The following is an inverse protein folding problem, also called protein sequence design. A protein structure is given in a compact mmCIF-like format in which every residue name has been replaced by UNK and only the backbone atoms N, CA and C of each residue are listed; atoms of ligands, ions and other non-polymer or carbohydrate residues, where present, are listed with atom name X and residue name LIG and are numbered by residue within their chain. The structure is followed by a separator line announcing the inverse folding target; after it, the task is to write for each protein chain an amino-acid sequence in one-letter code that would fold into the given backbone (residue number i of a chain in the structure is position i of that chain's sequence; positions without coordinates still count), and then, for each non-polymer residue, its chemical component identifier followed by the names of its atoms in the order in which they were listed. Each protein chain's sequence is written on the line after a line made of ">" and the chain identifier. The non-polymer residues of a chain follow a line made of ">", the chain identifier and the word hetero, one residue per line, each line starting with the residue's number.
data_IF_747062763006
#
_entry.id   IF_747062763006
#
_cell.length_a   1.000
_cell.length_b   1.000
_cell.length_c   1.000
_cell.angle_alpha   90.00
_cell.angle_beta   90.00
_cell.angle_gamma   90.00
#
_symmetry.space_group_name_H-M   'P 1'
#
loop_
_entity.id
_entity.type
_entity.pdbx_description
1 polymer ?
#
# COMPACT_ATOMS: atom_id res chain seq x y z
N UNK A 1 49.14 -25.97 -25.05
CA UNK A 1 48.97 -26.21 -23.99
C UNK A 1 46.96 -25.85 -23.94
N UNK A 2 46.19 -26.92 -23.66
CA UNK A 2 44.94 -27.06 -23.37
C UNK A 2 45.02 -26.65 -21.77
N UNK A 3 44.07 -25.35 -21.21
CA UNK A 3 43.65 -25.34 -20.07
C UNK A 3 42.65 -26.46 -20.00
N UNK A 4 42.78 -26.79 -18.60
CA UNK A 4 42.02 -27.96 -17.83
C UNK A 4 40.99 -27.26 -17.05
N UNK A 5 39.57 -27.33 -17.72
CA UNK A 5 38.66 -26.08 -17.15
C UNK A 5 38.13 -27.24 -16.49
N UNK A 6 38.45 -27.17 -14.81
CA UNK A 6 37.53 -28.07 -14.12
C UNK A 6 36.20 -27.45 -13.59
N UNK A 7 35.35 -28.48 -14.41
CA UNK A 7 33.82 -28.57 -14.24
C UNK A 7 33.88 -28.86 -12.87
N UNK A 8 33.52 -27.99 -12.03
CA UNK A 8 33.11 -27.93 -10.74
C UNK A 8 31.71 -28.95 -10.71
N UNK A 9 31.55 -30.36 -10.90
CA UNK A 9 30.46 -30.75 -10.62
C UNK A 9 29.78 -30.28 -8.79
N UNK A 10 28.26 -29.81 -9.59
CA UNK A 10 27.63 -29.59 -8.36
C UNK A 10 26.78 -30.85 -7.60
N UNK A 11 27.30 -31.36 -6.20
CA UNK A 11 26.72 -31.73 -5.74
C UNK A 11 25.66 -31.96 -5.28
N UNK A 12 24.25 -32.23 -5.91
CA UNK A 12 22.80 -32.35 -6.04
C UNK A 12 22.09 -33.05 -4.49
N UNK A 13 23.19 -33.93 -3.79
CA UNK A 13 22.36 -35.05 -2.73
C UNK A 13 21.96 -33.81 -1.70
N UNK A 14 21.23 -34.57 -0.70
CA UNK A 14 20.74 -33.35 0.24
C UNK A 14 21.55 -33.49 1.22
N UNK A 15 22.01 -32.29 1.85
CA UNK A 15 23.54 -32.01 2.35
C UNK A 15 23.29 -33.25 3.94
N UNK A 16 22.36 -33.92 4.57
CA UNK A 16 22.36 -34.52 5.49
C UNK A 16 23.10 -35.87 5.03
N UNK A 17 22.61 -36.18 3.92
CA UNK A 17 23.86 -37.28 2.61
C UNK A 17 24.98 -37.27 2.51
N UNK A 18 25.27 -35.72 2.20
CA UNK A 18 26.87 -35.36 1.76
C UNK A 18 27.75 -35.80 3.46
N UNK A 19 27.27 -35.25 4.79
CA UNK A 19 27.37 -35.16 6.00
C UNK A 19 27.47 -36.85 6.28
N UNK A 20 26.69 -37.41 5.98
CA UNK A 20 26.49 -39.14 6.27
C UNK A 20 27.48 -39.90 5.91
N UNK A 21 27.74 -39.45 3.95
CA UNK A 21 29.43 -40.30 3.50
C UNK A 21 29.87 -39.42 4.06
N UNK A 22 30.79 -38.29 4.20
CA UNK A 22 31.81 -37.45 4.76
C UNK A 22 31.91 -38.38 6.25
N UNK A 23 31.28 -38.56 6.87
CA UNK A 23 30.96 -38.85 8.47
C UNK A 23 31.39 -40.36 8.47
N UNK A 24 31.42 -41.31 7.32
CA UNK A 24 31.20 -42.81 7.07
C UNK A 24 33.02 -42.70 6.90
N UNK A 25 33.58 -41.89 5.56
CA UNK A 25 34.27 -42.29 5.21
C UNK A 25 36.12 -41.50 5.86
N UNK A 26 35.42 -40.36 6.88
CA UNK A 26 36.03 -40.14 7.86
C UNK A 26 36.34 -40.92 9.25
N UNK A 27 35.67 -41.74 8.88
CA UNK A 27 35.23 -42.66 10.61
C UNK A 27 34.69 -42.09 11.51
N UNK A 28 33.96 -40.99 11.60
CA UNK A 28 33.38 -40.28 12.53
C UNK A 28 32.22 -41.02 13.12
N UNK A 29 31.57 -41.47 12.04
CA UNK A 29 30.34 -42.73 12.20
C UNK A 29 30.63 -44.12 11.71
N UNK A 30 31.07 -44.49 13.34
CA UNK A 30 31.27 -45.88 13.02
C UNK A 30 30.11 -46.99 13.07
N UNK A 31 30.59 -48.81 12.74
CA UNK A 31 29.18 -49.43 12.69
C UNK A 31 28.28 -49.27 14.14
N UNK A 32 28.50 -49.34 15.06
CA UNK A 32 27.60 -49.07 16.40
C UNK A 32 26.68 -47.47 16.29
N UNK A 33 27.26 -46.77 15.79
CA UNK A 33 26.49 -45.13 15.18
C UNK A 33 25.81 -45.32 14.28
N UNK A 34 26.05 -46.01 13.20
CA UNK A 34 25.28 -46.15 12.21
C UNK A 34 24.07 -46.90 12.21
N UNK A 35 24.24 -47.81 13.45
CA UNK A 35 22.87 -48.84 13.44
C UNK A 35 21.84 -48.14 14.49
N UNK A 36 22.97 -47.01 15.39
CA UNK A 36 21.61 -46.14 16.17
C UNK A 36 20.75 -45.05 15.01
N UNK A 37 21.72 -44.44 14.16
CA UNK A 37 20.92 -43.58 12.97
C UNK A 37 20.16 -44.73 12.58
N UNK A 38 20.17 -46.00 12.09
CA UNK A 38 18.97 -46.67 11.43
C UNK A 38 18.10 -47.04 12.09
N UNK A 39 18.19 -47.04 13.39
CA UNK A 39 17.04 -47.45 14.48
C UNK A 39 16.49 -45.57 14.69
N UNK A 40 16.87 -44.82 14.80
CA UNK A 40 16.29 -43.49 15.17
C UNK A 40 16.07 -43.03 14.03
N UNK A 41 16.09 -43.38 12.78
CA UNK A 41 15.39 -42.79 11.16
C UNK A 41 14.36 -43.63 11.23
N UNK A 42 14.19 -44.94 11.67
CA UNK A 42 13.06 -45.80 11.63
C UNK A 42 11.64 -44.93 12.09
N UNK A 43 12.37 -44.62 14.11
CA UNK A 43 11.25 -44.16 14.66
C UNK A 43 11.23 -42.97 14.36
N UNK A 44 11.72 -41.73 13.89
CA UNK A 44 11.82 -40.70 13.30
C UNK A 44 10.60 -40.75 12.27
N UNK A 45 10.74 -41.60 11.14
CA UNK A 45 9.77 -41.58 10.13
C UNK A 45 8.33 -42.07 11.18
N UNK A 46 8.14 -42.69 11.29
CA UNK A 46 6.88 -43.27 11.56
C UNK A 46 6.71 -42.04 12.93
N UNK A 47 7.28 -41.42 13.53
CA UNK A 47 6.51 -40.34 14.24
C UNK A 47 6.29 -39.05 12.92
N UNK A 48 6.59 -38.61 12.36
CA UNK A 48 6.44 -37.64 11.20
C UNK A 48 5.19 -38.21 10.32
N UNK A 49 4.96 -39.32 10.04
CA UNK A 49 4.02 -40.37 9.41
C UNK A 49 2.85 -39.80 10.09
N UNK A 50 2.52 -40.47 11.41
CA UNK A 50 1.48 -39.37 12.59
C UNK A 50 1.26 -39.16 12.58
N UNK A 51 2.34 -37.62 12.90
CA UNK A 51 1.33 -36.18 12.98
C UNK A 51 1.36 -35.53 11.63
N UNK A 52 1.79 -36.02 10.18
CA UNK A 52 1.00 -35.19 9.47
C UNK A 52 -0.14 -36.16 8.46
N UNK A 53 -0.26 -37.59 8.83
CA UNK A 53 -1.41 -38.45 7.41
C UNK A 53 -1.14 -39.50 8.79
N UNK A 54 -0.56 -40.92 8.38
CA UNK A 54 -0.71 -42.22 9.08
C UNK A 54 0.21 -42.65 8.72
N UNK A 55 0.96 -43.56 9.73
CA UNK A 55 1.96 -44.83 9.55
C UNK A 55 1.92 -46.04 8.65
N UNK A 56 0.30 -45.89 8.35
CA UNK A 56 0.33 -47.04 7.51
C UNK A 56 0.26 -47.31 6.01
N UNK A 57 0.20 -46.06 5.72
CA UNK A 57 0.44 -45.70 4.39
C UNK A 57 1.69 -45.67 4.01
N UNK A 58 2.35 -46.49 2.59
CA UNK A 58 3.32 -46.15 1.77
C UNK A 58 3.82 -44.79 1.16
N UNK A 59 3.01 -44.01 0.50
CA UNK A 59 3.36 -42.63 0.77
C UNK A 59 3.39 -41.68 1.68
N UNK A 60 2.67 -42.27 2.65
CA UNK A 60 3.20 -41.35 4.34
C UNK A 60 4.67 -41.73 4.66
N UNK A 61 4.76 -43.18 4.73
CA UNK A 61 6.50 -43.06 5.10
C UNK A 61 7.36 -42.76 4.01
N UNK A 62 6.98 -42.62 2.74
CA UNK A 62 7.88 -42.40 2.09
C UNK A 62 7.80 -40.61 2.04
N UNK A 63 7.08 -39.93 2.08
CA UNK A 63 6.92 -38.23 2.38
C UNK A 63 7.85 -38.16 3.90
N UNK A 64 7.26 -38.78 4.93
CA UNK A 64 7.78 -38.54 6.37
C UNK A 64 9.46 -38.80 6.26
N UNK A 65 9.80 -39.64 5.13
CA UNK A 65 11.35 -40.17 5.13
C UNK A 65 12.50 -38.52 4.36
N UNK A 66 11.44 -38.29 3.62
CA UNK A 66 11.80 -36.74 3.11
C UNK A 66 11.74 -35.83 4.22
N UNK A 67 10.87 -35.30 4.90
CA UNK A 67 10.79 -34.60 5.64
C UNK A 67 11.51 -34.61 6.94
N UNK A 68 12.09 -36.26 6.81
CA UNK A 68 13.18 -36.45 8.30
C UNK A 68 14.16 -36.22 7.46
N UNK A 69 15.12 -36.18 6.17
CA UNK A 69 15.92 -35.80 6.10
C UNK A 69 16.52 -33.91 5.73
N UNK A 70 15.09 -33.31 5.01
CA UNK A 70 15.41 -32.26 4.88
C UNK A 70 15.14 -31.71 6.64
N UNK A 71 14.53 -31.45 7.41
CA UNK A 71 15.08 -31.33 8.99
C UNK A 71 16.01 -31.63 9.24
N UNK A 72 16.92 -33.09 9.47
CA UNK A 72 18.10 -33.35 9.79
C UNK A 72 18.84 -32.31 9.37
N UNK A 73 18.98 -32.06 8.07
CA UNK A 73 20.09 -31.64 6.63
C UNK A 73 19.73 -30.36 7.02
N UNK A 74 18.54 -29.24 7.52
CA UNK A 74 18.33 -27.50 8.12
C UNK A 74 19.28 -27.42 9.35
N UNK A 75 19.28 -28.82 10.56
CA UNK A 75 19.61 -28.63 11.30
C UNK A 75 21.12 -28.40 11.36
N UNK A 76 21.56 -29.74 10.57
CA UNK A 76 22.70 -29.45 10.68
C UNK A 76 23.77 -28.79 9.87
N UNK A 77 23.34 -27.96 8.65
CA UNK A 77 23.68 -26.77 8.07
C UNK A 77 23.74 -25.89 8.88
N UNK A 78 22.41 -25.33 9.52
CA UNK A 78 22.68 -24.58 10.49
C UNK A 78 23.67 -24.50 11.91
N UNK A 79 23.71 -25.38 12.24
CA UNK A 79 24.77 -25.81 13.31
C UNK A 79 25.82 -25.71 13.03
N UNK A 80 26.74 -26.16 11.91
CA UNK A 80 28.05 -26.48 11.59
C UNK A 80 28.33 -24.96 10.74
N UNK A 81 27.74 -23.93 10.40
CA UNK A 81 27.35 -22.82 9.57
C UNK A 81 27.66 -23.68 7.95
N UNK A 82 27.05 -25.09 7.66
CA UNK A 82 27.85 -25.26 6.49
C UNK A 82 29.11 -26.29 6.56
N UNK A 83 29.47 -26.14 7.15
CA UNK A 83 30.71 -27.01 7.31
C UNK A 83 31.05 -28.93 7.34
N UNK A 84 30.76 -29.44 6.33
CA UNK A 84 30.56 -30.89 6.90
C UNK A 84 31.24 -31.37 7.49
N UNK A 85 32.56 -31.33 7.71
CA UNK A 85 33.10 -32.02 8.73
C UNK A 85 32.62 -31.28 10.31
N UNK A 86 32.50 -30.25 10.59
CA UNK A 86 31.74 -30.22 11.78
C UNK A 86 30.43 -30.50 12.07
N UNK A 87 29.65 -30.87 10.86
CA UNK A 87 28.39 -31.32 10.92
C UNK A 87 28.71 -33.07 11.04
N UNK A 88 29.25 -33.85 10.72
CA UNK A 88 29.89 -34.65 10.67
C UNK A 88 30.12 -35.16 12.50
N UNK A 89 30.69 -34.16 12.80
CA UNK A 89 30.62 -33.98 14.36
C UNK A 89 29.33 -34.34 15.19
N UNK A 90 28.46 -33.27 14.68
CA UNK A 90 26.65 -33.22 15.20
C UNK A 90 26.25 -34.82 14.63
N UNK A 91 26.75 -34.98 13.92
CA UNK A 91 25.84 -36.13 13.65
C UNK A 91 26.38 -37.44 14.42
N UNK A 92 27.37 -37.52 14.44
CA UNK A 92 28.09 -38.53 15.65
C UNK A 92 27.44 -38.41 17.11
N UNK A 93 27.93 -37.17 17.70
CA UNK A 93 27.00 -36.56 19.09
C UNK A 93 25.74 -36.22 19.59
N UNK A 94 24.72 -36.07 18.33
CA UNK A 94 23.59 -35.77 18.29
C UNK A 94 22.38 -36.81 17.75
N UNK A 95 21.54 -37.45 18.57
CA UNK A 95 20.60 -38.21 17.60
C UNK A 95 19.42 -37.56 16.74
N UNK A 96 19.45 -38.14 15.29
CA UNK A 96 18.21 -37.73 14.66
C UNK A 96 16.98 -36.97 14.79
N UNK A 97 16.26 -38.01 15.74
CA UNK A 97 15.28 -37.00 16.52
C UNK A 97 15.52 -35.56 17.23
N UNK A 98 16.48 -35.89 18.23
CA UNK A 98 16.97 -34.53 18.24
C UNK A 98 17.86 -33.33 17.27
N UNK A 99 18.53 -33.61 16.05
CA UNK A 99 18.11 -32.84 14.73
C UNK A 99 16.97 -32.75 14.06
N UNK A 100 15.90 -33.35 14.21
CA UNK A 100 15.11 -33.33 13.29
C UNK A 100 13.87 -32.06 14.14
N UNK A 101 13.90 -32.82 15.36
CA UNK A 101 13.08 -31.19 16.01
C UNK A 101 13.88 -30.10 15.90
N UNK A 102 14.87 -30.02 16.09
CA UNK A 102 15.57 -28.93 15.75
C UNK A 102 15.32 -27.68 14.84
N UNK A 103 15.41 -28.67 13.14
CA UNK A 103 15.19 -27.98 12.26
C UNK A 103 13.40 -28.18 12.38
N UNK A 104 12.91 -28.52 12.84
CA UNK A 104 11.03 -28.75 12.95
C UNK A 104 11.08 -26.72 13.42
N UNK A 105 11.83 -26.85 14.89
CA UNK A 105 11.85 -25.71 15.44
C UNK A 105 12.64 -24.57 15.07
N UNK A 106 13.20 -24.41 14.08
CA UNK A 106 13.87 -23.59 13.34
C UNK A 106 12.30 -22.99 12.22
N UNK A 107 11.43 -23.98 11.35
CA UNK A 107 10.89 -23.86 10.66
C UNK A 107 9.34 -23.41 11.32
N UNK A 108 9.53 -23.45 12.53
CA UNK A 108 8.19 -22.79 13.52
C UNK A 108 8.45 -21.25 13.95
N UNK A 109 9.83 -20.95 13.98
CA UNK A 109 10.69 -19.65 14.18
C UNK A 109 9.98 -19.01 13.11
N UNK A 110 10.29 -19.47 11.76
CA UNK A 110 9.81 -18.93 10.42
C UNK A 110 8.53 -18.86 9.83
N UNK A 111 7.93 -19.55 10.87
CA UNK A 111 6.43 -19.36 10.72
C UNK A 111 5.56 -18.64 11.42
N UNK A 112 6.38 -18.32 12.33
CA UNK A 112 6.10 -16.91 12.97
C UNK A 112 6.63 -15.58 12.79
N UNK A 113 7.30 -15.92 12.02
CA UNK A 113 7.54 -14.03 11.71
C UNK A 113 6.47 -13.51 10.50
N UNK A 114 6.12 -12.79 10.40
CA UNK A 114 4.93 -12.10 9.20
C UNK A 114 5.46 -12.07 7.65
N UNK A 115 4.72 -12.79 6.57
CA UNK A 115 5.62 -13.23 5.43
C UNK A 115 4.71 -11.45 4.79
N UNK A 116 4.36 -10.37 5.33
CA UNK A 116 3.63 -9.25 5.03
C UNK A 116 3.87 -7.88 5.53
N UNK A 117 4.27 -7.00 5.20
CA UNK A 117 4.23 -5.81 5.72
C UNK A 117 2.82 -5.20 6.45
N UNK A 118 2.00 -6.00 6.93
CA UNK A 118 0.64 -5.75 7.19
C UNK A 118 0.46 -5.94 8.80
N UNK A 119 0.12 -4.20 9.05
CA UNK A 119 -0.38 -3.80 10.51
C UNK A 119 -1.59 -4.73 10.28
N UNK A 120 -1.50 -5.09 12.15
CA UNK A 120 -2.57 -5.74 12.53
C UNK A 120 -3.73 -7.01 11.79
N UNK A 121 -2.49 -7.97 11.50
CA UNK A 121 -2.63 -8.58 10.15
C UNK A 121 -3.82 -9.55 10.70
N UNK A 122 -4.96 -9.78 9.69
CA UNK A 122 -6.20 -10.48 10.25
C UNK A 122 -5.49 -12.06 10.14
N UNK A 123 -6.70 -12.55 11.06
CA UNK A 123 -6.36 -14.16 11.39
C UNK A 123 -6.50 -15.31 10.40
N UNK A 124 -7.01 -14.93 9.17
CA UNK A 124 -7.31 -15.77 7.86
C UNK A 124 -6.83 -15.52 6.73
N UNK A 125 -5.36 -14.78 7.21
CA UNK A 125 -4.54 -14.87 6.04
C UNK A 125 -3.06 -15.44 6.84
N UNK A 126 -3.52 -15.97 8.08
CA UNK A 126 -2.15 -16.95 8.80
C UNK A 126 -2.60 -18.56 8.32
N UNK A 127 -1.37 -18.52 7.53
CA UNK A 127 -1.37 -20.43 6.73
C UNK A 127 -1.03 -21.17 8.09
N UNK A 128 -1.69 -22.25 8.36
CA UNK A 128 -1.65 -23.41 9.37
C UNK A 128 -0.07 -24.05 9.31
N UNK A 129 0.24 -23.67 10.81
CA UNK A 129 1.54 -24.62 11.10
C UNK A 129 1.90 -25.81 10.76
N UNK A 130 0.84 -26.65 10.38
CA UNK A 130 1.27 -27.93 9.60
C UNK A 130 1.07 -27.88 8.37
N UNK A 131 -0.08 -27.06 7.76
CA UNK A 131 0.53 -27.28 6.13
C UNK A 131 1.72 -26.32 5.59
N UNK A 132 1.87 -25.30 6.38
CA UNK A 132 3.49 -24.65 6.23
C UNK A 132 4.22 -25.86 6.67
N UNK A 133 4.96 -26.49 7.66
CA UNK A 133 5.61 -27.74 7.84
C UNK A 133 5.79 -28.68 6.57
N UNK A 134 3.91 -29.11 6.25
CA UNK A 134 3.90 -30.21 5.51
C UNK A 134 4.58 -29.87 4.44
N UNK A 135 4.74 -28.88 3.61
CA UNK A 135 5.37 -27.90 2.41
C UNK A 135 6.31 -27.54 2.08
N UNK A 136 7.27 -26.89 3.79
CA UNK A 136 8.72 -26.96 3.46
C UNK A 136 9.26 -28.22 3.42
N UNK A 137 8.59 -29.30 3.81
CA UNK A 137 9.40 -30.65 4.58
C UNK A 137 9.61 -31.86 4.00
N UNK A 138 8.31 -31.71 2.63
CA UNK A 138 8.01 -32.86 1.55
C UNK A 138 7.35 -32.15 0.59
N UNK A 139 7.11 -31.49 0.43
CA UNK A 139 6.41 -31.26 -1.20
C UNK A 139 7.28 -30.49 -1.85
N UNK A 140 8.18 -29.23 -1.46
CA UNK A 140 9.00 -27.97 -1.66
C UNK A 140 9.95 -28.22 -0.63
N UNK A 141 11.10 -29.23 -0.28
CA UNK A 141 11.92 -29.37 0.57
C UNK A 141 12.66 -27.90 0.86
N UNK A 142 12.55 -27.68 1.42
CA UNK A 142 13.38 -26.52 1.85
C UNK A 142 15.08 -26.53 2.25
N UNK A 143 15.64 -25.78 1.63
CA UNK A 143 18.03 -25.76 1.63
C UNK A 143 17.70 -24.45 2.51
N UNK A 144 18.93 -24.79 3.36
CA UNK A 144 18.95 -23.83 4.43
C UNK A 144 19.30 -22.45 3.98
N UNK A 145 20.01 -22.33 2.70
CA UNK A 145 20.08 -21.13 1.25
C UNK A 145 18.61 -20.44 1.34
N UNK A 146 17.53 -21.23 1.12
CA UNK A 146 15.99 -20.81 1.15
C UNK A 146 15.67 -20.39 2.22
N UNK A 147 16.01 -21.16 3.62
CA UNK A 147 15.67 -20.81 5.14
C UNK A 147 16.09 -19.46 5.29
N UNK A 148 17.65 -19.15 5.36
CA UNK A 148 18.35 -17.79 5.62
C UNK A 148 17.53 -16.66 4.76
N UNK A 149 17.18 -16.96 3.39
CA UNK A 149 16.64 -15.96 2.46
C UNK A 149 15.29 -15.52 3.17
N UNK A 150 14.28 -16.50 3.04
CA UNK A 150 13.20 -16.19 3.60
C UNK A 150 12.85 -15.42 4.76
N UNK A 151 13.60 -15.80 5.56
CA UNK A 151 14.24 -15.64 7.24
C UNK A 151 14.07 -14.18 7.32
N UNK A 152 15.31 -13.85 6.69
CA UNK A 152 15.71 -12.65 6.57
C UNK A 152 14.82 -11.95 5.99
N UNK A 153 13.77 -12.20 4.79
CA UNK A 153 12.83 -11.31 4.51
C UNK A 153 11.87 -11.09 5.45
N UNK A 154 11.20 -12.09 6.13
CA UNK A 154 10.08 -12.23 7.21
C UNK A 154 10.89 -11.35 8.41
N UNK A 155 12.08 -11.87 8.68
CA UNK A 155 12.69 -10.45 9.74
C UNK A 155 12.02 -8.71 9.24
N UNK A 156 12.89 -8.58 8.18
CA UNK A 156 12.66 -7.27 7.92
C UNK A 156 11.46 -6.89 7.70
N UNK A 157 10.63 -7.29 7.24
CA UNK A 157 8.70 -7.22 7.25
C UNK A 157 8.68 -7.18 9.20
N UNK A 158 9.11 -8.01 9.88
CA UNK A 158 8.84 -7.11 11.54
C UNK A 158 9.38 -6.25 11.89
N UNK A 159 10.50 -5.92 11.24
CA UNK A 159 11.16 -4.64 11.57
C UNK A 159 10.51 -3.42 11.18
N UNK A 160 9.11 -3.57 9.88
CA UNK A 160 8.40 -2.24 9.41
C UNK A 160 7.78 -2.09 10.73
N UNK A 161 6.72 -3.61 10.69
CA UNK A 161 5.75 -3.51 11.84
C UNK A 161 6.16 -2.97 12.83
N UNK A 162 7.04 -3.56 13.35
CA UNK A 162 7.52 -2.42 14.74
C UNK A 162 8.01 -1.67 14.73
N UNK A 163 8.59 -0.82 13.86
CA UNK A 163 8.56 0.59 13.53
C UNK A 163 7.18 1.58 13.05
N UNK A 164 6.46 0.60 12.59
CA UNK A 164 5.08 1.55 12.40
C UNK A 164 4.50 1.84 13.57
N UNK A 165 4.49 1.00 14.46
CA UNK A 165 3.76 0.57 15.82
C UNK A 165 4.53 2.10 16.65
N UNK A 166 5.97 1.95 16.39
CA UNK A 166 6.67 2.91 17.47
C UNK A 166 6.10 4.26 16.96
N UNK A 167 5.90 4.27 15.67
CA UNK A 167 6.04 5.70 15.12
C UNK A 167 4.55 6.58 15.12
N UNK A 168 3.42 5.17 15.34
CA UNK A 168 1.72 5.69 15.47
C UNK A 168 1.76 6.10 17.00
N UNK A 169 2.50 5.03 17.67
CA UNK A 169 2.87 5.36 19.15
C UNK A 169 3.33 7.05 19.54
N UNK A 170 3.97 7.76 18.94
CA UNK A 170 4.70 8.60 18.92
C UNK A 170 4.07 9.74 18.45
N UNK A 171 2.76 9.46 17.60
CA UNK A 171 1.91 10.80 17.29
C UNK A 171 0.62 10.41 18.12
N UNK A 172 0.62 9.45 18.76
CA UNK A 172 -0.71 9.49 20.25
C UNK A 172 -1.48 8.17 19.99
N UNK A 173 -1.04 7.41 18.82
CA UNK A 173 -2.31 5.96 18.75
C UNK A 173 -1.92 4.94 19.35
N UNK A 174 -3.12 4.62 20.21
CA UNK A 174 -2.29 3.44 21.46
C UNK A 174 -2.48 1.78 20.12
N UNK A 175 -1.56 0.81 20.54
CA UNK A 175 -1.66 -0.33 19.97
C UNK A 175 -2.52 -0.84 19.32
N UNK A 176 -3.72 -1.21 20.03
CA UNK A 176 -4.68 -1.75 20.46
C UNK A 176 -5.69 -0.96 19.20
N UNK A 177 -5.67 0.39 18.87
CA UNK A 177 -6.27 1.10 18.03
C UNK A 177 -5.57 0.65 16.66
N UNK A 178 -4.20 0.67 16.55
CA UNK A 178 -3.52 0.39 15.34
C UNK A 178 -4.08 -1.13 14.93
N UNK A 179 -4.07 -2.04 15.48
CA UNK A 179 -4.19 -3.55 15.06
C UNK A 179 -5.93 -3.55 14.28
N UNK A 180 -6.32 -2.96 14.68
CA UNK A 180 -7.57 -2.73 13.90
C UNK A 180 -7.73 -2.30 12.27
N UNK A 181 -6.69 -1.35 12.19
CA UNK A 181 -6.76 -0.83 10.97
C UNK A 181 -6.56 -1.41 10.21
N UNK A 182 -5.89 -2.71 9.53
CA UNK A 182 -5.49 -3.95 9.00
C UNK A 182 -4.88 -3.34 7.61
N UNK A 183 -4.23 -2.25 7.29
CA UNK A 183 -3.25 -1.75 6.53
C UNK A 183 -1.77 -1.91 6.04
N UNK A 184 -1.19 -1.76 5.27
CA UNK A 184 0.24 -1.61 5.08
C UNK A 184 0.90 -0.58 5.71
N UNK A 185 2.07 -1.16 6.17
CA UNK A 185 2.84 -0.20 7.14
C UNK A 185 3.38 1.14 6.40
N UNK A 186 3.71 0.65 4.96
CA UNK A 186 3.96 1.78 4.18
C UNK A 186 2.80 3.21 3.89
N UNK A 187 1.80 3.02 4.14
CA UNK A 187 0.38 4.02 4.15
C UNK A 187 0.49 4.53 5.27
N UNK A 188 0.64 4.08 6.45
CA UNK A 188 0.82 4.66 7.75
C UNK A 188 1.98 5.13 7.67
N UNK A 189 3.05 4.90 7.48
CA UNK A 189 4.54 5.85 7.48
C UNK A 189 4.11 6.72 6.57
N UNK A 190 3.98 7.20 5.83
CA UNK A 190 3.96 8.17 4.58
C UNK A 190 3.06 9.13 5.34
N UNK A 191 1.97 8.56 5.86
CA UNK A 191 0.97 9.77 6.45
C UNK A 191 1.38 10.01 8.10
N UNK A 192 2.51 9.51 8.71
CA UNK A 192 3.23 9.80 9.96
C UNK A 192 4.27 10.73 9.29
N UNK A 193 5.00 10.66 7.94
CA UNK A 193 6.24 11.28 7.90
C UNK A 193 5.12 12.66 7.16
N UNK A 194 4.01 12.59 6.08
CA UNK A 194 3.47 14.32 5.86
C UNK A 194 2.89 14.86 7.25
N UNK A 195 2.63 13.90 8.64
CA UNK A 195 2.36 14.97 9.31
C UNK A 195 3.82 15.82 9.79
N UNK A 196 4.68 14.86 10.20
CA UNK A 196 5.92 15.42 10.21
C UNK A 196 7.01 16.27 9.69
N UNK A 197 6.38 16.14 8.20
CA UNK A 197 6.98 17.19 7.44
C UNK A 197 6.50 18.50 7.84
N UNK A 198 5.33 18.52 7.80
CA UNK A 198 4.43 20.12 7.94
C UNK A 198 3.94 20.50 9.21
N UNK A 199 4.03 19.87 10.29
CA UNK A 199 4.07 20.05 11.31
C UNK A 199 5.27 20.34 12.45
N UNK A 200 5.53 20.84 13.00
CA UNK A 200 6.67 21.47 14.59
C UNK A 200 6.50 20.24 15.41
N UNK A 201 5.15 20.75 15.69
CA UNK A 201 4.55 19.81 17.28
C UNK A 201 3.56 18.79 16.61
N UNK A 202 3.37 17.85 16.19
CA UNK A 202 2.36 16.84 15.52
C UNK A 202 1.52 16.36 17.18
N UNK A 203 0.12 16.41 16.87
CA UNK A 203 -0.47 16.54 18.11
C UNK A 203 -1.84 15.20 17.65
N UNK A 204 -1.71 13.88 17.71
CA UNK A 204 -2.82 13.22 17.17
C UNK A 204 -2.42 12.53 15.36
N UNK A 205 -3.02 11.97 14.74
CA UNK A 205 -2.71 11.17 13.83
C UNK A 205 -3.53 11.50 12.70
N UNK A 206 -4.21 10.79 11.44
CA UNK A 206 -4.44 10.92 10.15
C UNK A 206 -5.79 10.99 10.24
N UNK A 207 -6.85 11.86 9.43
CA UNK A 207 -8.08 11.99 9.13
C UNK A 207 -8.16 12.71 7.84
N UNK A 208 -9.01 12.75 7.25
CA UNK A 208 -9.44 13.29 5.78
C UNK A 208 -8.97 14.68 6.09
N UNK A 209 -9.87 15.06 6.78
CA UNK A 209 -10.03 16.54 6.53
C UNK A 209 -8.39 17.45 6.94
N UNK A 210 -7.81 16.65 7.99
CA UNK A 210 -6.58 16.69 8.28
C UNK A 210 -5.58 16.91 7.35
N UNK A 211 -5.49 15.49 6.37
CA UNK A 211 -5.27 15.21 5.54
C UNK A 211 -4.90 16.35 4.14
N UNK A 212 -6.38 17.07 3.76
CA UNK A 212 -6.34 18.40 2.82
C UNK A 212 -5.61 19.34 3.36
N UNK A 213 -5.77 19.59 4.91
CA UNK A 213 -4.76 20.92 4.96
C UNK A 213 -3.29 20.63 5.23
N UNK A 214 -2.40 19.24 5.62
CA UNK A 214 -1.78 18.35 5.30
C UNK A 214 -0.29 18.59 4.05
N UNK A 215 -2.00 18.28 3.06
CA UNK A 215 -1.30 18.28 1.57
C UNK A 215 -0.81 19.47 0.95
N UNK A 216 -1.79 20.65 1.15
CA UNK A 216 -1.50 21.86 0.95
C UNK A 216 -0.37 22.33 1.87
N UNK A 217 0.13 22.14 3.43
CA UNK A 217 1.25 22.64 3.65
C UNK A 217 2.04 21.98 2.89
N UNK A 218 2.33 20.67 2.68
CA UNK A 218 3.29 20.01 1.99
C UNK A 218 3.91 20.71 0.39
N UNK A 219 2.72 20.81 -0.53
CA UNK A 219 3.04 21.67 -1.74
C UNK A 219 3.41 22.82 -1.26
N UNK A 220 3.87 23.46 -0.44
CA UNK A 220 4.32 24.70 -0.57
C UNK A 220 5.62 24.89 0.36
N UNK A 221 6.14 23.59 0.77
CA UNK A 221 7.13 23.07 1.55
C UNK A 221 8.48 22.81 0.32
N UNK A 222 9.39 24.04 0.62
CA UNK A 222 10.35 23.32 0.33
C UNK A 222 11.46 22.53 0.57
N UNK A 223 11.62 22.80 2.01
CA UNK A 223 12.52 21.73 2.57
C UNK A 223 11.85 20.37 2.85
N UNK A 224 12.62 19.36 2.98
CA UNK A 224 12.22 17.45 3.79
C UNK A 224 12.66 17.46 4.55
N UNK A 225 12.93 18.55 5.25
CA UNK A 225 13.43 18.15 7.22
C UNK A 225 12.37 17.63 7.53
N UNK A 226 12.57 16.95 8.62
CA UNK A 226 11.50 16.41 9.86
C UNK A 226 11.84 16.48 11.38
N UNK A 227 12.08 17.75 11.81
CA UNK A 227 12.81 17.71 12.67
C UNK A 227 12.37 17.24 14.16
N UNK A 228 10.95 17.00 14.17
CA UNK A 228 10.18 16.07 15.41
C UNK A 228 10.70 14.61 15.49
N UNK A 229 11.03 14.09 14.24
CA UNK A 229 11.50 12.75 13.92
C UNK A 229 12.61 12.74 14.47
N UNK A 230 13.73 13.74 13.39
CA UNK A 230 15.39 13.75 14.04
C UNK A 230 15.50 13.71 15.96
N UNK A 231 14.33 14.23 16.55
CA UNK A 231 14.51 14.21 18.04
C UNK A 231 14.24 12.94 18.30
N UNK A 232 13.00 12.42 17.70
CA UNK A 232 12.29 10.82 18.74
C UNK A 232 13.74 9.43 18.16
N UNK A 233 14.50 10.00 16.90
CA UNK A 233 15.10 9.10 16.56
C UNK A 233 16.31 9.05 17.50
N UNK A 234 16.59 10.19 18.26
CA UNK A 234 17.55 10.25 19.30
C UNK A 234 17.82 8.49 20.63
N UNK A 235 16.38 8.56 21.00
CA UNK A 235 16.46 7.38 22.10
C UNK A 235 15.65 6.22 20.95
N UNK A 236 15.80 6.02 19.82
CA UNK A 236 15.32 5.09 19.35
C UNK A 236 16.13 3.76 19.10
N UNK A 237 15.79 2.68 18.72
CA UNK A 237 16.69 1.39 18.40
C UNK A 237 17.50 1.75 16.87
N UNK A 238 18.55 0.91 16.76
CA UNK A 238 19.51 1.19 15.64
C UNK A 238 18.59 0.76 14.75
N UNK A 239 17.66 -0.50 14.40
CA UNK A 239 17.05 -0.11 13.54
C UNK A 239 15.79 0.09 13.09
N UNK A 240 15.16 0.76 14.07
CA UNK A 240 14.15 2.02 13.64
C UNK A 240 14.73 3.07 13.11
N UNK A 241 16.18 3.60 13.54
CA UNK A 241 16.90 4.71 12.63
C UNK A 241 17.03 4.42 11.73
N UNK A 242 17.73 2.90 11.33
CA UNK A 242 18.23 3.05 9.78
C UNK A 242 17.06 2.83 8.80
N UNK A 243 15.98 2.16 9.46
CA UNK A 243 14.47 2.37 8.53
C UNK A 243 14.06 3.19 8.43
N UNK A 244 13.47 4.26 9.01
CA UNK A 244 12.98 5.93 9.15
C UNK A 244 13.91 6.12 8.43
N UNK A 245 15.61 6.32 8.37
CA UNK A 245 15.96 7.36 7.23
C UNK A 245 16.15 7.12 5.99
N UNK A 246 16.22 5.52 6.20
CA UNK A 246 15.23 4.95 4.32
C UNK A 246 14.38 5.53 3.95
N UNK A 247 13.02 5.52 4.43
CA UNK A 247 11.45 6.11 4.32
C UNK A 247 11.67 7.50 4.03
N UNK A 248 12.29 8.18 5.00
CA UNK A 248 12.67 9.72 5.31
C UNK A 248 13.52 10.13 3.69
N UNK A 249 14.13 9.61 3.18
CA UNK A 249 14.40 9.02 1.81
C UNK A 249 14.05 8.46 0.99
N UNK A 250 13.31 8.18 1.10
CA UNK A 250 12.10 7.32 0.10
C UNK A 250 10.72 8.45 0.12
N UNK A 251 9.97 8.71 1.12
CA UNK A 251 9.06 9.77 0.95
C UNK A 251 9.65 10.87 0.48
N UNK A 252 10.32 11.50 0.68
CA UNK A 252 11.10 12.86 -0.34
C UNK A 252 11.15 12.72 -1.63
N UNK A 253 11.91 11.79 -2.11
CA UNK A 253 12.03 11.15 -3.54
C UNK A 253 10.72 10.54 -4.55
N UNK A 254 9.89 9.78 -3.68
CA UNK A 254 8.90 9.41 -4.40
C UNK A 254 7.66 9.10 -3.77
N UNK A 255 6.90 10.25 -2.85
CA UNK A 255 6.12 10.71 -2.27
C UNK A 255 5.11 11.97 -2.23
N UNK A 256 7.00 12.76 -2.78
CA UNK A 256 6.29 14.10 -2.04
C UNK A 256 6.25 14.82 -3.49
N UNK A 257 6.80 13.87 -4.29
CA UNK A 257 6.36 14.61 -6.07
C UNK A 257 5.30 14.26 -6.44
N UNK A 258 4.58 13.33 -5.98
CA UNK A 258 3.11 12.57 -5.83
C UNK A 258 2.01 13.91 -5.47
N UNK A 259 2.68 14.16 -3.72
CA UNK A 259 1.84 15.24 -3.10
C UNK A 259 2.22 16.74 -4.28
N UNK A 260 2.97 16.77 -4.97
CA UNK A 260 3.28 18.18 -5.57
C UNK A 260 2.42 18.50 -6.75
N UNK A 261 1.80 17.23 -7.76
CA UNK A 261 1.60 16.86 -8.92
C UNK A 261 0.38 16.59 -9.10
N UNK A 262 -0.30 15.88 -7.98
CA UNK A 262 -1.85 15.49 -7.81
C UNK A 262 -2.52 16.13 -6.70
N UNK A 263 -4.04 16.68 -6.56
CA UNK A 263 -4.72 17.49 -5.90
C UNK A 263 -5.04 15.95 -5.10
N UNK A 264 -5.32 16.73 -3.22
CA UNK A 264 -5.39 15.73 -2.21
C UNK A 264 -7.05 15.22 -2.40
N UNK A 265 -7.99 15.70 -3.35
CA UNK A 265 -8.75 14.84 -3.51
C UNK A 265 -9.24 13.63 -4.17
N UNK A 266 -8.08 13.87 -5.49
CA UNK A 266 -7.59 12.98 -5.92
C UNK A 266 -7.20 11.72 -5.56
N UNK A 267 -6.05 11.95 -5.04
CA UNK A 267 -5.02 10.90 -4.01
C UNK A 267 -6.16 10.14 -2.94
N UNK A 268 -7.09 10.98 -2.36
CA UNK A 268 -7.95 10.19 -1.43
C UNK A 268 -9.19 9.61 -2.22
N UNK A 269 -9.78 10.09 -2.91
CA UNK A 269 -10.83 9.32 -3.79
C UNK A 269 -10.65 8.44 -5.14
N UNK A 270 -9.05 8.00 -5.69
CA UNK A 270 -8.91 7.11 -6.66
C UNK A 270 -8.04 6.10 -5.64
N UNK A 271 -8.38 5.62 -4.97
CA UNK A 271 -7.70 4.91 -3.52
C UNK A 271 -7.44 3.63 -4.98
N UNK A 272 -8.11 3.63 -5.39
CA UNK A 272 -7.52 1.87 -7.02
C UNK A 272 -6.00 2.66 -7.43
N UNK A 273 -5.98 3.34 -7.48
CA UNK A 273 -4.28 4.29 -8.16
C UNK A 273 -3.61 4.71 -7.19
N UNK A 274 -4.09 4.96 -5.89
CA UNK A 274 -2.92 5.30 -5.07
C UNK A 274 -3.75 4.74 -3.55
N UNK A 275 -3.90 3.41 -3.82
CA UNK A 275 -3.96 2.65 -2.79
C UNK A 275 -2.76 2.17 -1.92
N UNK A 276 -3.13 2.11 -0.80
CA UNK A 276 -1.82 1.97 0.55
C UNK A 276 -0.92 3.31 0.39
N UNK A 277 -1.15 4.32 -0.50
CA UNK A 277 -0.06 5.53 -0.23
C UNK A 277 -0.25 6.18 0.82
N UNK A 278 -1.58 6.59 1.32
CA UNK A 278 -2.02 7.27 2.72
C UNK A 278 -2.95 5.95 3.28
N UNK A 279 -2.66 6.19 4.60
CA UNK A 279 -3.78 5.64 5.33
C UNK A 279 -5.24 6.26 5.46
N UNK A 280 -5.94 5.87 5.12
CA UNK A 280 -7.59 6.21 5.41
C UNK A 280 -8.06 4.93 6.68
N UNK A 281 -8.76 5.58 7.38
CA UNK A 281 -9.41 4.87 8.27
C UNK A 281 -10.56 4.63 7.89
N UNK A 282 -11.14 3.45 7.74
CA UNK A 282 -12.46 3.23 6.76
C UNK A 282 -14.01 3.57 6.87
N UNK A 283 -13.79 3.61 8.40
CA UNK A 283 -14.66 4.41 9.81
C UNK A 283 -14.89 6.10 9.29
N UNK A 284 -13.84 6.59 8.49
CA UNK A 284 -13.83 8.22 7.95
C UNK A 284 -14.51 8.28 6.87
N UNK A 285 -14.63 7.08 6.15
CA UNK A 285 -15.84 7.10 5.03
C UNK A 285 -17.21 7.76 4.47
N UNK A 286 -17.55 8.19 6.38
CA UNK A 286 -18.81 8.88 6.37
C UNK A 286 -18.57 10.66 6.16
N UNK A 287 -17.31 11.15 6.81
CA UNK A 287 -17.19 12.64 6.24
C UNK A 287 -17.13 13.12 5.19
N UNK A 288 -16.58 12.24 4.34
CA UNK A 288 -17.28 12.48 2.94
C UNK A 288 -18.54 12.29 2.19
N UNK A 289 -18.78 11.30 2.87
CA UNK A 289 -20.48 11.05 2.26
C UNK A 289 -21.40 12.98 2.83
N UNK A 290 -20.83 13.49 4.13
CA UNK A 290 -21.30 14.36 4.12
C UNK A 290 -20.68 15.91 3.08
N UNK A 291 -20.16 16.30 2.81
CA UNK A 291 -18.88 16.87 2.05
C UNK A 291 -19.63 16.40 0.46
N UNK A 292 -19.77 15.55 -0.09
CA UNK A 292 -20.31 15.28 -1.64
C UNK A 292 -21.90 15.21 -1.39
N UNK A 293 -22.37 14.90 -0.46
CA UNK A 293 -24.24 15.31 0.29
C UNK A 293 -24.51 17.19 0.37
N UNK A 294 -23.30 17.59 0.03
CA UNK A 294 -23.60 19.14 1.10
C UNK A 294 -23.08 19.57 -0.77
N UNK A 295 -22.22 19.13 -1.25
CA UNK A 295 -22.01 19.69 -2.68
C UNK A 295 -23.22 18.90 -3.97
N UNK A 296 -23.87 18.07 -3.47
CA UNK A 296 -25.39 17.38 -4.53
C UNK A 296 -26.13 18.44 -3.75
N UNK A 297 -26.52 18.71 -2.71
CA UNK A 297 -27.30 18.93 -2.04
C UNK A 297 -27.47 20.95 -2.50
N UNK A 298 -26.17 21.56 -2.56
CA UNK A 298 -26.04 22.88 -3.26
C UNK A 298 -26.17 23.17 -4.97
N UNK A 299 -25.74 21.90 -5.19
CA UNK A 299 -25.64 21.66 -6.77
C UNK A 299 -27.01 21.40 -6.98
N UNK A 300 -27.77 20.73 -6.40
CA UNK A 300 -29.53 20.33 -6.38
C UNK A 300 -30.22 21.64 -6.30
N UNK A 301 -29.68 22.45 -5.17
CA UNK A 301 -30.18 23.87 -5.15
C UNK A 301 -30.33 24.57 -5.97
N UNK A 302 -29.28 24.67 -6.73
CA UNK A 302 -28.65 25.96 -7.95
C UNK A 302 -29.94 25.39 -9.14
N UNK A 303 -29.22 23.96 -9.20
CA UNK A 303 -29.81 23.76 -10.71
C UNK A 303 -31.16 23.29 -10.85
N UNK A 304 -31.85 23.02 -9.70
CA UNK A 304 -33.20 22.16 -9.18
C UNK A 304 -33.41 21.06 -10.04
N UNK A 305 -32.80 19.85 -9.55
CA UNK A 305 -32.76 18.44 -10.12
C UNK A 305 -32.33 18.42 -11.78
N UNK A 306 -31.83 19.51 -12.05
CA UNK A 306 -31.42 19.63 -13.31
C UNK A 306 -30.27 19.98 -13.75
N UNK A 307 -29.25 19.46 -13.33
CA UNK A 307 -27.93 19.59 -13.05
C UNK A 307 -26.88 18.63 -14.15
N UNK A 308 -27.47 17.66 -14.84
CA UNK A 308 -26.91 17.31 -15.61
C UNK A 308 -27.51 17.60 -17.00
N UNK A 309 -28.31 18.91 -17.37
CA UNK A 309 -28.69 19.54 -18.56
C UNK A 309 -27.82 20.18 -18.91
N UNK A 310 -27.03 20.21 -20.19
CA UNK A 310 -26.20 20.68 -20.37
C UNK A 310 -26.77 22.47 -20.68
N UNK A 311 -27.79 23.20 -20.97
CA UNK A 311 -28.35 24.39 -21.31
C UNK A 311 -28.41 24.92 -19.85
N UNK A 312 -28.88 24.26 -18.55
CA UNK A 312 -29.01 24.50 -17.26
C UNK A 312 -27.35 24.98 -16.88
N UNK A 313 -26.11 23.78 -17.32
CA UNK A 313 -24.85 23.90 -16.69
C UNK A 313 -24.17 25.13 -17.35
N UNK A 314 -24.16 25.84 -18.66
CA UNK A 314 -23.94 26.29 -19.52
C UNK A 314 -24.53 27.91 -18.65
N UNK A 315 -25.60 27.84 -18.24
CA UNK A 315 -26.23 29.11 -17.88
C UNK A 315 -25.63 29.25 -16.40
N UNK A 316 -25.78 28.54 -15.73
CA UNK A 316 -25.10 28.35 -14.59
C UNK A 316 -23.25 28.94 -14.50
N UNK A 317 -22.61 28.45 -15.47
CA UNK A 317 -21.23 28.94 -15.54
C UNK A 317 -20.94 30.17 -16.24
N UNK A 318 -21.76 30.52 -17.16
CA UNK A 318 -21.84 31.81 -17.69
C UNK A 318 -21.96 32.88 -16.45
N UNK A 319 -23.02 32.67 -15.35
CA UNK A 319 -23.70 33.60 -14.54
C UNK A 319 -22.18 33.99 -13.66
N UNK A 320 -22.02 32.77 -13.41
CA UNK A 320 -20.49 32.65 -11.90
C UNK A 320 -19.27 33.36 -12.81
N UNK A 321 -19.44 33.25 -14.15
CA UNK A 321 -18.02 33.71 -14.77
C UNK A 321 -18.04 35.17 -15.22
N UNK A 322 -19.29 36.09 -14.82
CA UNK A 322 -19.78 36.93 -15.07
C UNK A 322 -19.64 37.84 -13.53
N UNK A 323 -19.88 36.95 -12.33
CA UNK A 323 -20.16 37.52 -11.43
C UNK A 323 -21.28 37.61 -10.63
N UNK A 324 -22.56 37.10 -11.28
CA UNK A 324 -23.66 37.09 -10.81
C UNK A 324 -24.18 35.15 -9.99
N UNK A 325 -25.33 35.57 -9.22
CA UNK A 325 -25.55 34.57 -8.24
C UNK A 325 -26.31 33.28 -9.49
N UNK A 326 -25.50 32.25 -9.05
CA UNK A 326 -26.25 31.11 -10.35
C UNK A 326 -27.10 30.72 -9.84
N UNK A 327 -28.55 30.05 -11.33
CA UNK A 327 -29.52 29.85 -10.60
C UNK A 327 -29.65 29.04 -11.92
N UNK A 328 -31.05 28.03 -11.82
CA UNK A 328 -31.06 26.73 -12.64
C UNK A 328 -31.74 27.35 -14.11
N UNK A 329 -32.11 28.84 -14.61
CA UNK A 329 -32.66 29.62 -15.25
C UNK A 329 -32.48 30.82 -15.70
N UNK A 330 -31.48 31.09 -17.01
CA UNK A 330 -31.03 32.69 -17.11
C UNK A 330 -32.69 33.73 -17.35
N UNK A 331 -33.11 34.97 -16.23
CA UNK A 331 -33.60 35.82 -16.86
C UNK A 331 -33.38 36.91 -17.52
N UNK A 332 -34.04 36.97 -18.45
CA UNK A 332 -33.63 38.21 -19.55
C UNK A 332 -32.71 39.50 -18.64
N UNK A 333 -32.70 39.90 -17.69
CA UNK A 333 -32.67 40.88 -17.00
C UNK A 333 -30.65 40.55 -16.69
N UNK A 334 -30.95 39.30 -16.45
CA UNK A 334 -29.36 38.37 -15.95
C UNK A 334 -28.29 38.35 -17.22
N UNK A 335 -29.71 37.81 -18.41
CA UNK A 335 -28.72 37.91 -20.00
C UNK A 335 -28.09 39.18 -20.09
N UNK A 336 -28.74 40.62 -19.97
CA UNK A 336 -28.01 41.02 -20.57
C UNK A 336 -27.28 42.05 -19.21
N UNK A 337 -27.30 41.16 -18.20
CA UNK A 337 -26.37 42.01 -16.80
C UNK A 337 -24.64 40.73 -17.59
N UNK A 338 -24.89 39.75 -17.61
CA UNK A 338 -23.71 38.74 -18.43
C UNK A 338 -22.95 39.83 -19.36
N UNK A 339 -23.86 40.20 -20.58
CA UNK A 339 -23.39 40.72 -21.44
C UNK A 339 -22.38 42.06 -21.25
N UNK A 340 -23.09 42.46 -20.20
CA UNK A 340 -22.61 44.36 -19.73
C UNK A 340 -21.52 43.71 -18.82
N UNK A 341 -21.54 42.67 -18.07
CA UNK A 341 -20.51 42.37 -17.78
C UNK A 341 -19.39 41.82 -17.79
N UNK A 342 -19.58 41.11 -19.14
CA UNK A 342 -18.59 40.69 -19.93
C UNK A 342 -17.56 41.71 -20.52
N UNK A 343 -18.80 42.94 -21.26
CA UNK A 343 -18.07 43.61 -21.86
C UNK A 343 -16.89 44.49 -21.02
N UNK A 344 -17.12 44.53 -19.67
CA UNK A 344 -16.41 45.73 -18.74
C UNK A 344 -15.59 44.96 -17.91
N UNK A 345 -15.26 43.95 -17.76
CA UNK A 345 -14.51 43.00 -17.19
C UNK A 345 -13.97 41.69 -18.05
N UNK A 346 -14.77 41.34 -18.85
CA UNK A 346 -14.40 39.51 -19.65
C UNK A 346 -15.17 38.48 -18.38
N UNK A 347 -14.92 37.49 -18.83
CA UNK A 347 -14.77 36.22 -17.43
C UNK A 347 -13.86 35.96 -16.45
N UNK A 348 -14.27 36.04 -15.54
CA UNK A 348 -13.56 35.77 -14.59
C UNK A 348 -13.19 33.88 -14.10
N UNK A 349 -12.49 33.48 -15.15
CA UNK A 349 -11.79 32.20 -15.11
C UNK A 349 -11.99 31.24 -14.14
N UNK A 350 -11.34 32.23 -12.52
CA UNK A 350 -10.44 31.43 -11.38
C UNK A 350 -12.03 31.45 -10.66
N UNK A 351 -13.38 32.33 -10.44
CA UNK A 351 -14.56 32.09 -10.20
C UNK A 351 -15.08 30.46 -10.15
N UNK A 352 -15.21 30.60 -11.75
CA UNK A 352 -15.27 29.39 -12.55
C UNK A 352 -14.82 28.01 -11.98
N UNK A 353 -12.99 27.96 -12.09
CA UNK A 353 -12.36 27.15 -11.53
C UNK A 353 -13.20 26.67 -10.03
N UNK A 354 -12.87 27.95 -9.16
CA UNK A 354 -13.32 27.85 -7.85
C UNK A 354 -14.84 27.04 -7.59
N UNK A 355 -16.24 27.17 -8.55
CA UNK A 355 -17.00 27.06 -8.66
C UNK A 355 -17.01 25.48 -8.70
N UNK A 356 -16.40 25.19 -9.82
CA UNK A 356 -16.69 23.98 -10.40
C UNK A 356 -15.89 22.82 -8.90
N UNK A 357 -14.64 23.43 -8.26
CA UNK A 357 -14.25 22.32 -7.32
C UNK A 357 -15.33 22.39 -5.95
N UNK A 358 -15.91 23.45 -6.10
CA UNK A 358 -16.26 23.61 -4.35
C UNK A 358 -17.84 23.40 -4.48
N UNK A 359 -18.26 23.22 -5.60
CA UNK A 359 -20.23 22.96 -5.78
C UNK A 359 -20.31 21.90 -6.68
N UNK A 360 -19.65 21.64 -7.79
CA UNK A 360 -20.06 20.79 -8.85
C UNK A 360 -20.07 19.00 -8.12
N UNK A 361 -20.75 18.69 -8.16
CA UNK A 361 -20.69 17.40 -7.86
C UNK A 361 -19.98 16.57 -8.41
N UNK A 362 -18.41 15.53 -7.63
CA UNK A 362 -17.64 14.89 -8.14
C UNK A 362 -18.14 14.23 -9.98
N UNK A 363 -18.81 13.57 -9.66
CA UNK A 363 -19.38 12.93 -10.71
C UNK A 363 -19.36 13.47 -12.00
N UNK A 364 -19.55 14.98 -11.87
CA UNK A 364 -19.51 16.14 -12.67
C UNK A 364 -18.53 17.17 -13.32
N UNK A 365 -17.56 17.18 -12.26
CA UNK A 365 -16.39 17.92 -12.05
C UNK A 365 -15.45 17.99 -13.38
N UNK A 366 -15.33 16.75 -13.70
CA UNK A 366 -14.42 16.65 -15.18
C UNK A 366 -15.06 17.34 -16.37
N UNK A 367 -16.46 16.93 -16.79
CA UNK A 367 -17.01 16.96 -17.52
C UNK A 367 -16.97 18.37 -17.64
N UNK A 368 -18.17 18.82 -16.73
CA UNK A 368 -18.75 20.43 -16.41
C UNK A 368 -17.24 21.30 -16.83
N UNK A 369 -16.09 21.05 -16.04
CA UNK A 369 -14.46 21.51 -16.72
C UNK A 369 -14.37 21.25 -17.60
N UNK A 370 -14.42 20.35 -18.61
CA UNK A 370 -13.95 20.25 -20.01
C UNK A 370 -15.04 20.99 -20.76
N UNK A 371 -15.71 20.98 -20.55
CA UNK A 371 -17.29 21.90 -21.50
C UNK A 371 -16.95 23.51 -21.25
N UNK A 372 -16.32 24.12 -20.07
CA UNK A 372 -16.13 25.43 -19.69
C UNK A 372 -14.81 25.53 -20.72
N UNK A 373 -13.73 24.81 -20.56
CA UNK A 373 -12.28 25.22 -21.25
C UNK A 373 -12.26 24.79 -22.45
N UNK A 374 -13.05 24.10 -23.15
CA UNK A 374 -13.03 23.27 -25.04
C UNK A 374 -14.55 24.02 -25.60
N UNK A 375 -15.34 24.29 -24.70
CA UNK A 375 -16.20 24.07 -25.66
C UNK A 375 -17.13 25.65 -25.53
N UNK A 376 -17.95 26.29 -24.25
CA UNK A 376 -18.53 27.17 -23.80
C UNK A 376 -17.24 28.62 -23.60
N UNK A 377 -16.61 28.64 -22.88
CA UNK A 377 -16.01 29.38 -22.26
C UNK A 377 -15.02 29.99 -24.16
N UNK A 378 -14.69 29.60 -24.85
CA UNK A 378 -14.18 30.16 -26.17
C UNK A 378 -15.34 30.46 -27.17
N UNK A 379 -16.30 29.56 -27.07
CA UNK A 379 -17.59 29.89 -27.89
C UNK A 379 -18.06 30.97 -27.60
N UNK A 380 -18.36 31.28 -26.13
CA UNK A 380 -19.51 32.88 -25.69
C UNK A 380 -18.58 33.85 -25.84
N UNK A 381 -17.09 33.84 -25.35
CA UNK A 381 -16.52 35.01 -25.62
C UNK A 381 -16.30 35.44 -27.24
N UNK A 382 -16.91 34.69 -28.39
CA UNK A 382 -16.90 35.27 -29.78
C UNK A 382 -17.92 35.73 -29.70
N UNK A 383 -18.95 35.02 -29.35
CA UNK A 383 -20.68 35.57 -29.10
C UNK A 383 -21.26 36.94 -28.49
N UNK A 384 -20.57 36.75 -27.34
CA UNK A 384 -20.59 38.26 -26.09
C UNK A 384 -20.38 39.50 -27.00
N UNK A 385 -18.93 38.92 -27.45
CA UNK A 385 -18.12 40.42 -28.20
C UNK A 385 -19.00 40.97 -29.13
N UNK A 386 -19.84 40.63 -30.15
CA UNK A 386 -20.68 41.27 -30.84
C UNK A 386 -21.58 42.75 -30.24
N UNK A 387 -21.41 43.25 -30.56
CA UNK A 387 -22.24 44.88 -30.50
C UNK A 387 -23.76 44.79 -31.20
N UNK A 388 -24.53 43.21 -31.75
CA UNK A 388 -25.87 43.30 -31.71
C UNK A 388 -26.16 42.66 -31.13
N UNK A 389 -27.27 43.29 -30.30
CA UNK A 389 -28.03 42.91 -29.12
C UNK A 389 -29.11 41.71 -29.49
N UNK A 390 -29.52 41.44 -30.78
CA UNK A 390 -30.42 40.44 -31.09
C UNK A 390 -29.59 39.32 -30.98
N UNK A 391 -28.25 39.14 -31.79
CA UNK A 391 -27.46 38.30 -31.62
C UNK A 391 -26.99 37.72 -30.56
N UNK A 392 -26.51 38.59 -29.74
CA UNK A 392 -26.23 38.01 -28.42
C UNK A 392 -27.63 37.88 -27.64
N UNK A 393 -28.75 38.11 -27.79
CA UNK A 393 -29.87 37.32 -26.63
C UNK A 393 -30.33 36.24 -27.36
N UNK A 394 -30.14 35.56 -28.15
CA UNK A 394 -30.42 34.74 -29.37
C UNK A 394 -29.57 33.50 -28.56
N UNK A 395 -28.38 33.95 -28.85
CA UNK A 395 -26.89 32.69 -28.47
C UNK A 395 -27.45 32.45 -27.15
N UNK A 396 -27.94 33.80 -26.36
CA UNK A 396 -27.99 32.97 -24.56
C UNK A 396 -29.14 31.94 -24.47
N UNK A 397 -30.18 32.66 -26.00
CA UNK A 397 -31.72 31.68 -25.62
C UNK A 397 -31.28 30.11 -26.03
N UNK A 398 -30.12 30.40 -27.38
CA UNK A 398 -29.87 28.90 -27.32
C UNK A 398 -29.54 28.22 -26.97
N UNK A 399 -28.13 28.62 -25.97
CA UNK A 399 -26.99 28.27 -24.90
C UNK A 399 -27.55 27.50 -23.77
N UNK A 400 -28.13 28.63 -23.29
CA UNK A 400 -28.91 28.53 -21.85
C UNK A 400 -30.56 28.72 -21.38
N UNK A 401 -30.93 27.83 -20.23
CA UNK A 401 -32.48 27.44 -19.77
C UNK A 401 -32.36 29.17 -19.81
N UNK A 402 -33.23 29.44 -20.97
CA UNK A 402 -33.92 30.95 -20.36
C UNK A 402 -35.45 30.83 -20.27
N UNK A 403 -35.72 31.52 -19.57
CA UNK A 403 -36.88 31.93 -18.47
C UNK A 403 -37.96 32.74 -19.66
N UNK A 404 -37.49 33.34 -20.86
CA UNK A 404 -37.90 34.09 -21.29
C UNK A 404 -38.27 33.52 -22.96
N UNK A 405 -39.44 34.33 -23.50
CA UNK A 405 -40.00 33.75 -25.40
C UNK A 405 -39.03 34.74 -26.05
N UNK A 406 -38.37 33.80 -26.96
CA UNK A 406 -37.97 34.08 -28.25
C UNK A 406 -38.76 35.34 -29.27
N UNK A 407 -38.42 36.21 -29.21
CA UNK A 407 -39.20 37.28 -30.01
C UNK A 407 -38.68 36.63 -31.58
N UNK A 408 -39.62 36.18 -32.44
CA UNK A 408 -39.36 36.05 -33.91
C UNK A 408 -39.58 37.33 -34.22
N UNK A 409 -37.93 37.16 -35.17
CA UNK A 409 -38.17 38.72 -35.96
C UNK A 409 -38.82 38.57 -37.56
#
# INVERSE_FOLDING_TARGET
>A
MFTDTSLTTVDTRPYFERVLCHALQAGLVDTPRLDALRREGAKGIVQLATYFGTPNLRPELEAARTRLVTLVGLALEAESGGKIDVAGHLLRDKTLLALSKAGADRLRRLHGLPTERLLGAPEIFRESEKDFLAKCTADTPITYARYLAEHASRERNQQYIDATYWLAGKLGVEREDADEWHVFCESVINSALLVLLTERKPAGFFSVERFMKLHEAARKKRSAGFPALDAWLEDATPGIRSLMKRETERFSAEVLPVIRDIPATEIYRNQDRFSGLFFFDTSSVSEITHHDKACAEEWTRITGNQGDHTDVQCGVLLMVATGLEPTRSLLKRDANRIWDNFRESGFDEAAVARFIESVVPFEYQSDVRRMWEDDLGPEARVQLDSDDTTLVMNYLQDTCRAGWKKKNG
#
